data_IF_927118057836
#
_entry.id   IF_927118057836
#
_cell.length_a   1.000
_cell.length_b   1.000
_cell.length_c   1.000
_cell.angle_alpha   90.00
_cell.angle_beta   90.00
_cell.angle_gamma   90.00
#
_symmetry.space_group_name_H-M   'P 1'
#
loop_
_entity.id
_entity.type
_entity.pdbx_description
1 polymer ?
#
# COMPACT_ATOMS: atom_id res chain seq x y z
N UNK A 1 2.04 16.33 -14.45
CA UNK A 1 1.15 14.88 -13.72
C UNK A 1 -0.08 15.79 -12.78
N UNK A 2 -1.25 15.87 -13.22
CA UNK A 2 -1.53 16.13 -12.04
C UNK A 2 -2.78 15.08 -11.21
N UNK A 3 -2.40 15.38 -9.79
CA UNK A 3 -2.91 14.91 -8.63
C UNK A 3 -3.45 15.41 -7.82
N UNK A 4 -4.92 15.74 -8.19
CA UNK A 4 -5.81 16.55 -7.23
C UNK A 4 -7.05 15.83 -6.40
N UNK A 5 -7.17 15.79 -5.08
CA UNK A 5 -8.04 15.83 -4.38
C UNK A 5 -8.30 16.53 -3.32
N UNK A 6 -9.62 16.27 -3.43
CA UNK A 6 -10.11 17.41 -1.93
C UNK A 6 -11.36 16.96 -0.74
N UNK A 7 -10.23 16.38 0.49
CA UNK A 7 -11.17 16.21 1.26
C UNK A 7 -12.28 16.88 1.85
N UNK A 8 -13.22 16.62 1.74
CA UNK A 8 -14.45 17.60 2.29
C UNK A 8 -14.68 16.50 3.67
N UNK A 9 -15.66 17.19 4.77
CA UNK A 9 -16.32 16.95 6.05
C UNK A 9 -16.37 15.58 6.28
N UNK A 10 -17.46 15.51 4.72
CA UNK A 10 -17.79 13.82 5.22
C UNK A 10 -17.08 12.77 4.63
N UNK A 11 -15.99 12.80 3.64
CA UNK A 11 -14.43 11.74 3.64
C UNK A 11 -14.12 11.56 5.28
N UNK A 12 -14.04 12.34 5.39
CA UNK A 12 -13.35 12.49 6.99
C UNK A 12 -13.98 11.75 8.13
N UNK A 13 -15.68 11.86 7.64
CA UNK A 13 -16.66 11.24 9.04
C UNK A 13 -16.71 9.86 8.15
N UNK A 14 -16.22 9.40 6.94
CA UNK A 14 -16.59 8.29 6.47
C UNK A 14 -14.82 7.21 6.61
N UNK A 15 -14.18 8.36 6.81
CA UNK A 15 -12.43 7.77 6.81
C UNK A 15 -12.29 7.24 8.37
N UNK A 16 -13.09 7.71 9.46
CA UNK A 16 -13.01 7.91 11.04
C UNK A 16 -14.27 6.78 11.60
N UNK A 17 -15.13 6.43 10.86
CA UNK A 17 -16.40 5.23 11.49
C UNK A 17 -15.78 4.08 10.43
N UNK A 18 -15.49 4.07 8.80
CA UNK A 18 -15.21 2.93 8.31
C UNK A 18 -13.58 2.29 8.52
N UNK A 19 -12.58 2.84 8.33
CA UNK A 19 -10.99 3.20 8.18
C UNK A 19 -10.62 3.02 6.97
N UNK A 20 -11.60 3.84 6.01
CA UNK A 20 -11.28 3.98 3.97
C UNK A 20 -12.35 4.92 3.58
N UNK A 21 -11.79 5.38 2.68
CA UNK A 21 -12.57 5.99 1.90
C UNK A 21 -11.71 5.84 0.39
N UNK A 22 -12.73 5.75 -0.55
CA UNK A 22 -12.30 5.99 -2.16
C UNK A 22 -13.09 6.80 -3.04
N UNK A 23 -11.96 7.56 -3.90
CA UNK A 23 -12.45 9.00 -4.80
C UNK A 23 -12.00 8.16 -6.30
N UNK A 24 -13.21 8.65 -7.14
CA UNK A 24 -13.00 7.98 -8.44
C UNK A 24 -12.33 8.90 -9.53
N UNK A 25 -11.88 9.73 -9.09
CA UNK A 25 -10.72 10.47 -10.05
C UNK A 25 -9.41 10.82 -8.97
N UNK A 26 -8.35 10.73 -8.73
CA UNK A 26 -7.12 11.13 -8.29
C UNK A 26 -5.65 11.45 -9.79
N UNK A 27 -5.31 10.37 -10.34
CA UNK A 27 -4.69 10.54 -11.21
C UNK A 27 -5.10 11.10 -12.89
N UNK A 28 -4.88 12.19 -13.99
CA UNK A 28 -5.23 12.34 -15.56
C UNK A 28 -4.97 10.94 -15.47
N UNK A 29 -5.97 10.20 -16.84
CA UNK A 29 -6.49 8.95 -17.45
C UNK A 29 -5.22 8.93 -18.43
N UNK A 30 -4.42 10.40 -18.69
CA UNK A 30 -3.42 10.36 -19.82
C UNK A 30 -1.94 9.81 -19.55
N UNK A 31 -2.06 10.03 -18.37
CA UNK A 31 -0.78 8.94 -17.29
C UNK A 31 -0.80 7.88 -17.32
N UNK A 32 -2.11 6.90 -17.66
CA UNK A 32 -2.02 5.63 -17.02
C UNK A 32 -1.22 4.57 -17.92
N UNK A 33 -1.77 4.79 -18.87
CA UNK A 33 -1.02 3.90 -19.89
C UNK A 33 0.86 4.50 -20.02
N UNK A 34 1.69 5.04 -19.54
CA UNK A 34 2.97 5.87 -19.36
C UNK A 34 3.28 4.67 -18.06
N UNK A 35 2.81 4.83 -17.18
CA UNK A 35 2.56 4.22 -15.81
C UNK A 35 2.75 2.55 -15.73
N UNK A 36 1.53 2.05 -16.94
CA UNK A 36 1.79 0.59 -16.92
C UNK A 36 3.34 0.06 -18.03
N UNK A 37 3.08 1.09 -18.70
CA UNK A 37 4.39 0.87 -19.73
C UNK A 37 5.58 0.70 -18.34
N UNK A 38 5.97 1.80 -17.51
CA UNK A 38 7.06 1.21 -16.93
C UNK A 38 6.95 0.48 -15.97
N UNK A 39 5.64 0.33 -15.10
CA UNK A 39 5.58 -0.98 -14.26
C UNK A 39 5.89 -2.23 -14.78
N UNK A 40 5.33 -2.67 -16.32
CA UNK A 40 6.10 -3.76 -17.71
C UNK A 40 7.65 -3.52 -17.31
N UNK A 41 8.83 -2.43 -17.38
CA UNK A 41 9.65 -2.60 -17.79
C UNK A 41 10.18 -2.84 -16.28
N UNK A 42 10.18 -1.95 -15.48
CA UNK A 42 10.93 -2.32 -14.08
C UNK A 42 10.62 -3.91 -13.43
N UNK A 43 9.33 -5.06 -13.63
CA UNK A 43 9.21 -6.15 -13.62
C UNK A 43 10.05 -7.32 -14.55
N UNK A 44 10.57 -6.37 -15.75
CA UNK A 44 11.86 -6.76 -16.51
C UNK A 44 13.24 -6.52 -15.98
N UNK A 45 13.27 -5.69 -15.17
CA UNK A 45 14.38 -5.12 -14.19
C UNK A 45 14.92 -4.39 -15.23
N UNK A 46 14.55 -3.05 -16.15
CA UNK A 46 14.88 -2.34 -16.61
C UNK A 46 14.29 -1.05 -15.82
N UNK A 47 15.67 -0.61 -14.99
CA UNK A 47 15.55 0.06 -13.61
C UNK A 47 16.21 1.62 -14.53
N UNK A 48 14.91 1.97 -14.68
CA UNK A 48 15.48 4.08 -15.33
C UNK A 48 16.80 4.88 -14.84
N UNK A 49 16.54 4.82 -13.08
CA UNK A 49 17.57 5.44 -12.46
C UNK A 49 19.23 4.49 -12.31
N UNK A 50 18.80 2.91 -12.88
CA UNK A 50 19.84 2.63 -12.59
C UNK A 50 20.49 1.94 -11.38
N UNK A 51 19.10 2.51 -10.25
CA UNK A 51 19.31 1.63 -8.97
C UNK A 51 17.72 0.34 -8.95
N UNK A 52 18.71 -0.51 -8.06
CA UNK A 52 17.40 -2.08 -8.06
C UNK A 52 16.75 -1.43 -6.95
N UNK A 53 15.28 -1.58 -7.23
CA UNK A 53 14.40 -1.57 -5.91
C UNK A 53 14.46 -2.39 -4.57
N UNK A 54 14.37 -2.04 -3.55
CA UNK A 54 14.78 -2.61 -2.36
C UNK A 54 13.64 -4.29 -2.31
N UNK A 55 12.72 -4.77 -2.34
CA UNK A 55 12.57 -5.71 -3.04
C UNK A 55 11.79 -5.89 -4.08
N UNK A 56 11.80 -7.24 -4.68
CA UNK A 56 11.48 -7.67 -6.50
C UNK A 56 11.20 -9.02 -5.84
N UNK A 57 9.85 -9.49 -5.77
CA UNK A 57 9.97 -10.35 -5.44
C UNK A 57 9.65 -10.98 -6.46
N UNK A 58 9.42 -11.29 -7.92
CA UNK A 58 9.07 -11.55 -8.63
C UNK A 58 9.72 -11.80 -10.08
N UNK A 59 10.35 -12.71 -10.82
CA UNK A 59 11.02 -12.87 -11.86
C UNK A 59 10.53 -13.53 -13.05
N UNK A 60 10.90 -13.15 -14.49
CA UNK A 60 10.49 -13.29 -15.30
C UNK A 60 11.35 -14.83 -15.32
N UNK A 61 11.06 -16.13 -16.18
CA UNK A 61 11.17 -17.41 -16.50
C UNK A 61 11.78 -17.83 -14.79
N UNK A 62 11.69 -17.56 -13.89
CA UNK A 62 12.12 -18.23 -12.67
C UNK A 62 10.74 -18.67 -11.58
N UNK A 63 9.82 -17.88 -11.42
CA UNK A 63 8.64 -17.30 -10.51
C UNK A 63 7.11 -17.98 -11.79
N UNK A 64 5.93 -18.39 -11.22
CA UNK A 64 4.50 -18.73 -11.74
C UNK A 64 4.33 -17.19 -11.99
N UNK A 65 3.54 -17.46 -13.66
CA UNK A 65 2.94 -16.13 -14.20
C UNK A 65 1.96 -16.15 -13.07
N UNK A 66 1.00 -16.68 -12.51
CA UNK A 66 0.09 -16.65 -12.36
C UNK A 66 0.05 -16.41 -10.53
N UNK A 67 0.91 -15.64 -10.04
CA UNK A 67 1.03 -15.22 -9.03
C UNK A 67 0.98 -13.45 -9.25
N UNK A 68 0.72 -12.81 -7.89
CA UNK A 68 0.51 -11.22 -7.90
C UNK A 68 1.68 -10.90 -7.88
N UNK A 69 2.60 -10.20 -8.94
CA UNK A 69 3.56 -9.64 -7.94
C UNK A 69 4.08 -8.54 -7.89
N UNK A 70 5.01 -8.55 -7.47
CA UNK A 70 5.30 -6.62 -6.53
C UNK A 70 6.96 -6.74 -6.49
N UNK A 71 7.19 -4.91 -6.00
CA UNK A 71 8.63 -4.55 -6.37
C UNK A 71 8.15 -3.10 -5.18
N UNK A 72 8.44 -3.58 -3.83
CA UNK A 72 8.67 -2.56 -2.98
C UNK A 72 10.04 -1.50 -3.28
N UNK A 73 9.97 0.11 -3.49
CA UNK A 73 10.49 1.02 -3.44
C UNK A 73 11.02 0.97 -4.67
N UNK A 74 9.77 1.27 -5.55
CA UNK A 74 10.30 1.53 -6.78
C UNK A 74 10.04 2.76 -7.28
N UNK A 75 10.07 3.28 -6.46
CA UNK A 75 10.47 5.26 -6.47
C UNK A 75 11.92 5.15 -6.53
N UNK A 76 12.98 4.56 -6.33
CA UNK A 76 13.99 4.71 -6.67
C UNK A 76 14.71 4.29 -8.01
N UNK A 77 14.21 3.24 -8.57
CA UNK A 77 14.16 3.03 -9.48
C UNK A 77 13.49 3.14 -10.83
N UNK A 78 12.43 4.25 -10.86
CA UNK A 78 11.84 5.44 -11.94
C UNK A 78 11.60 6.45 -11.38
N UNK A 79 11.50 7.20 -12.24
CA UNK A 79 11.46 8.64 -11.87
C UNK A 79 10.43 9.01 -12.12
N UNK A 80 8.92 8.33 -12.63
CA UNK A 80 7.43 8.69 -13.12
C UNK A 80 6.61 8.01 -11.77
N UNK A 81 7.28 6.42 -11.07
CA UNK A 81 6.74 5.80 -10.21
C UNK A 81 6.67 7.05 -8.90
N UNK A 82 8.63 7.25 -9.20
CA UNK A 82 8.74 8.38 -8.32
C UNK A 82 7.69 9.96 -7.94
N UNK A 83 7.16 10.15 -9.08
CA UNK A 83 6.17 11.45 -9.15
C UNK A 83 5.47 11.17 -8.75
N UNK A 84 4.83 9.90 -8.72
CA UNK A 84 3.11 10.06 -8.03
C UNK A 84 3.24 9.14 -6.61
N UNK A 85 4.06 8.84 -6.34
CA UNK A 85 4.17 8.14 -4.69
C UNK A 85 4.92 9.35 -3.24
N UNK A 86 5.89 10.31 -4.18
CA UNK A 86 6.21 11.27 -3.50
C UNK A 86 5.17 12.71 -3.93
N UNK A 87 4.19 12.86 -4.43
CA UNK A 87 3.55 13.76 -4.57
C UNK A 87 3.38 14.14 -3.33
N UNK A 88 3.01 15.56 -2.97
CA UNK A 88 2.94 16.64 -1.81
C UNK A 88 1.47 16.11 -1.50
N UNK A 89 0.14 16.16 -2.14
CA UNK A 89 -0.69 15.80 -2.37
C UNK A 89 -1.22 14.52 -1.78
N UNK A 90 -0.56 13.31 -1.73
CA UNK A 90 -0.33 11.99 -0.79
C UNK A 90 -0.41 12.71 0.86
N UNK A 91 0.54 13.18 0.70
CA UNK A 91 1.34 13.64 2.17
C UNK A 91 -0.12 14.53 2.47
N UNK A 92 -0.43 15.43 1.80
CA UNK A 92 -1.69 16.26 3.04
C UNK A 92 -3.06 15.83 3.05
N UNK A 93 -3.25 14.96 2.29
CA UNK A 93 -4.39 13.96 2.20
C UNK A 93 -4.36 13.54 3.18
N UNK A 94 -3.07 12.50 3.11
CA UNK A 94 -2.91 11.35 4.26
C UNK A 94 -2.94 12.11 5.70
N UNK A 95 -2.25 13.23 6.28
CA UNK A 95 -1.95 14.11 7.16
C UNK A 95 -3.41 14.43 7.64
N UNK A 96 -4.57 15.12 6.93
CA UNK A 96 -5.80 15.41 7.01
C UNK A 96 -6.19 14.10 7.29
N UNK A 97 -6.78 13.15 6.72
CA UNK A 97 -7.29 11.82 7.26
C UNK A 97 -7.15 11.26 8.55
N UNK A 98 -5.82 11.72 9.00
CA UNK A 98 -4.89 10.79 10.19
C UNK A 98 -5.11 11.50 11.51
N UNK A 99 -5.10 13.57 11.05
CA UNK A 99 -4.65 13.96 11.81
C UNK A 99 -3.41 14.47 12.55
N UNK A 100 -2.51 14.22 11.61
CA UNK A 100 -1.25 14.28 11.58
C UNK A 100 -0.77 15.68 11.09
N UNK A 101 0.52 16.50 11.58
CA UNK A 101 1.25 17.31 11.73
C UNK A 101 2.08 17.41 9.71
N UNK A 102 1.97 15.98 9.66
CA UNK A 102 3.16 16.07 7.98
C UNK A 102 2.72 14.58 8.07
N UNK A 103 3.20 13.91 6.76
CA UNK A 103 3.36 12.98 6.27
C UNK A 103 4.83 12.48 5.14
N UNK A 104 5.65 11.10 5.69
CA UNK A 104 6.22 10.86 5.18
C UNK A 104 6.33 9.61 4.47
N UNK A 105 6.79 9.05 3.39
CA UNK A 105 6.46 7.86 2.29
C UNK A 105 7.51 7.24 3.06
N UNK A 106 7.34 5.88 3.96
CA UNK A 106 8.06 4.88 4.52
C UNK A 106 8.02 3.63 3.02
N UNK A 107 7.39 3.31 2.31
CA UNK A 107 7.79 2.59 1.13
C UNK A 107 6.48 2.35 0.24
N UNK A 108 6.89 2.45 -0.86
CA UNK A 108 5.65 1.88 -1.84
C UNK A 108 5.82 0.68 -2.60
N UNK A 109 5.10 0.20 -2.94
CA UNK A 109 4.61 -0.54 -3.52
C UNK A 109 4.12 -1.00 -4.96
N UNK A 110 4.73 -1.48 -6.15
CA UNK A 110 4.29 -1.65 -7.10
C UNK A 110 3.65 -3.40 -7.44
N UNK A 111 2.19 -3.58 -7.30
CA UNK A 111 1.74 -4.71 -7.77
C UNK A 111 0.70 -4.94 -8.75
N UNK A 112 1.12 -6.07 -9.46
CA UNK A 112 0.62 -6.79 -10.71
C UNK A 112 0.01 -7.71 -10.55
N UNK A 113 -1.28 -8.21 -10.42
CA UNK A 113 -2.08 -9.44 -10.57
C UNK A 113 -2.92 -9.58 -11.85
N UNK A 114 -1.88 -10.38 -12.49
CA UNK A 114 -2.08 -11.13 -13.94
C UNK A 114 -3.60 -11.93 -13.34
N UNK A 115 -4.08 -12.19 -14.78
CA UNK A 115 -5.27 -13.13 -15.11
C UNK A 115 -5.17 -14.29 -14.36
N UNK A 116 -5.69 -14.77 -13.05
CA UNK A 116 -5.43 -15.73 -12.48
C UNK A 116 -4.68 -15.74 -11.64
N UNK A 117 -4.08 -14.35 -11.14
CA UNK A 117 -3.33 -14.54 -10.34
C UNK A 117 -3.52 -14.42 -8.60
N UNK A 118 -2.83 -15.47 -8.10
CA UNK A 118 -3.30 -15.76 -6.78
C UNK A 118 -3.54 -14.78 -5.93
N UNK A 119 -4.22 -15.03 -4.72
CA UNK A 119 -4.87 -14.27 -3.86
C UNK A 119 -3.74 -13.79 -3.08
N UNK A 120 -3.69 -12.87 -1.87
CA UNK A 120 -3.07 -11.88 -1.28
C UNK A 120 -3.91 -12.29 0.38
N UNK A 121 -3.07 -12.70 1.18
CA UNK A 121 -3.80 -12.69 2.76
C UNK A 121 -4.60 -11.82 3.28
N UNK A 122 -5.08 -11.74 3.82
CA UNK A 122 -6.42 -10.00 4.89
C UNK A 122 -5.23 -10.38 5.80
N UNK A 123 -4.84 -8.76 5.91
CA UNK A 123 -3.84 -8.50 7.01
C UNK A 123 -3.90 -6.65 7.55
N UNK A 124 -2.98 -6.47 8.39
CA UNK A 124 -3.36 -4.74 8.85
C UNK A 124 -1.66 -4.45 8.19
N UNK A 125 -1.85 -3.33 7.66
CA UNK A 125 -0.45 -2.84 6.89
C UNK A 125 0.56 -2.57 8.21
N UNK A 126 -0.03 -1.56 9.56
CA UNK A 126 0.44 -1.55 10.42
C UNK A 126 1.15 -2.93 11.09
N UNK A 127 0.95 -3.80 10.72
CA UNK A 127 1.86 -5.21 11.34
C UNK A 127 3.20 -5.72 11.00
N UNK A 128 3.73 -4.74 9.78
CA UNK A 128 4.61 -4.93 9.08
C UNK A 128 5.81 -3.37 9.66
N UNK A 129 5.24 -2.67 10.51
CA UNK A 129 5.79 -1.45 10.55
C UNK A 129 6.42 -0.95 12.27
N UNK A 130 6.47 -2.47 12.26
CA UNK A 130 7.01 -2.58 14.17
C UNK A 130 8.13 -1.94 14.39
N UNK A 131 9.27 -1.48 13.34
CA UNK A 131 10.16 -0.93 13.40
C UNK A 131 10.48 0.60 13.64
N UNK A 132 8.66 1.28 13.22
CA UNK A 132 8.44 2.56 13.84
C UNK A 132 8.29 2.73 14.41
N UNK A 133 8.38 4.27 15.22
CA UNK A 133 7.64 4.83 16.52
C UNK A 133 7.23 5.96 16.10
N UNK A 134 5.91 6.74 16.17
CA UNK A 134 4.70 5.90 16.65
C UNK A 134 4.57 4.54 15.86
N UNK A 135 3.98 3.81 15.91
CA UNK A 135 3.54 2.48 15.11
C UNK A 135 2.43 2.47 14.80
N UNK A 136 2.05 3.54 13.63
CA UNK A 136 0.93 4.31 12.94
C UNK A 136 0.87 4.51 11.71
N UNK A 137 0.13 3.89 10.66
CA UNK A 137 0.36 4.55 9.31
C UNK A 137 -0.71 4.21 8.28
N UNK A 138 -1.03 5.14 7.40
CA UNK A 138 -2.21 5.43 6.72
C UNK A 138 -1.29 4.84 5.56
N UNK A 139 -2.61 4.24 4.46
CA UNK A 139 -2.30 4.06 3.10
C UNK A 139 -2.96 4.72 1.74
N UNK A 140 -2.03 4.33 0.82
CA UNK A 140 -2.65 5.45 -0.45
C UNK A 140 -2.54 4.70 -1.44
N UNK A 141 -3.91 3.88 -2.12
CA UNK A 141 -3.89 2.70 -2.96
C UNK A 141 -3.99 3.17 -4.42
N UNK A 142 -3.70 3.00 -5.60
CA UNK A 142 -4.15 3.84 -6.96
C UNK A 142 -4.28 2.93 -7.95
N UNK A 143 -5.50 2.30 -8.48
CA UNK A 143 -5.37 1.62 -9.35
C UNK A 143 -5.08 2.05 -10.99
N UNK A 144 -4.36 1.56 -11.69
CA UNK A 144 -3.99 1.78 -12.90
C UNK A 144 -5.13 1.01 -14.10
N UNK A 145 -5.92 0.10 -13.19
CA UNK A 145 -6.91 -0.53 -14.40
C UNK A 145 -8.18 -0.26 -13.43
N UNK A 146 -9.31 -0.53 -14.28
CA UNK A 146 -10.82 -0.58 -13.18
C UNK A 146 -10.51 -2.01 -12.72
N UNK A 147 -10.89 -1.55 -11.31
CA UNK A 147 -11.28 -2.17 -10.01
C UNK A 147 -12.54 -2.94 -9.74
N UNK A 148 -12.72 -4.11 -10.11
CA UNK A 148 -13.98 -5.02 -10.23
C UNK A 148 -14.00 -6.37 -9.59
N UNK A 149 -14.74 -6.62 -8.90
CA UNK A 149 -14.91 -7.69 -8.04
C UNK A 149 -14.03 -8.86 -8.68
N UNK A 150 -14.40 -9.20 -9.47
CA UNK A 150 -13.90 -10.47 -10.07
C UNK A 150 -12.98 -10.52 -10.88
N UNK A 151 -11.67 -9.16 -10.33
CA UNK A 151 -10.58 -9.01 -10.87
C UNK A 151 -9.21 -9.13 -9.74
N UNK A 152 -9.98 -9.30 -8.60
CA UNK A 152 -9.56 -9.63 -7.20
C UNK A 152 -8.73 -8.44 -6.71
N UNK A 153 -9.94 -7.46 -6.93
CA UNK A 153 -9.38 -6.00 -6.29
C UNK A 153 -9.37 -5.71 -4.55
N UNK A 154 -9.20 -4.68 -3.91
CA UNK A 154 -9.21 -4.74 -2.63
C UNK A 154 -10.00 -5.25 -1.99
N UNK A 155 -10.05 -6.08 -0.82
CA UNK A 155 -11.64 -5.43 0.27
C UNK A 155 -11.07 -5.56 1.78
N UNK A 156 -11.89 -4.26 2.41
CA UNK A 156 -11.80 -3.91 3.63
C UNK A 156 -12.50 -5.22 4.45
N UNK A 157 -12.77 -5.01 5.64
CA UNK A 157 -13.11 -5.38 6.62
C UNK A 157 -13.67 -4.01 7.13
N UNK A 158 -14.96 -3.80 7.31
CA UNK A 158 -15.60 -2.63 7.47
C UNK A 158 -15.71 -2.14 9.30
N UNK A 159 -14.45 -0.81 9.64
CA UNK A 159 -14.40 -0.41 10.86
C UNK A 159 -13.43 -1.92 11.69
N UNK A 160 -12.68 -2.22 10.67
CA UNK A 160 -11.53 -3.56 11.96
C UNK A 160 -10.46 -2.33 12.05
N UNK A 161 -10.16 -1.17 11.69
CA UNK A 161 -9.23 -0.04 12.13
C UNK A 161 -9.50 0.03 13.65
N UNK A 162 -10.63 -0.08 14.24
CA UNK A 162 -10.67 -0.28 15.53
C UNK A 162 -10.57 -0.95 16.82
N UNK A 163 -9.85 -2.47 15.79
CA UNK A 163 -9.51 -3.69 15.96
C UNK A 163 -8.43 -3.74 17.05
N UNK A 164 -7.94 -4.91 17.65
CA UNK A 164 -6.66 -4.95 18.08
C UNK A 164 -5.53 -5.21 16.84
N UNK A 165 -4.50 -4.83 16.78
CA UNK A 165 -3.43 -5.07 16.01
C UNK A 165 -2.59 -6.50 16.02
N UNK A 166 -3.12 -7.30 15.22
CA UNK A 166 -2.39 -8.67 14.76
C UNK A 166 -0.77 -8.90 14.56
N UNK A 167 -0.35 -10.01 14.58
CA UNK A 167 0.85 -10.12 13.72
C UNK A 167 0.49 -10.15 12.50
N UNK A 168 2.14 -10.05 11.51
CA UNK A 168 2.12 -9.89 10.15
C UNK A 168 1.64 -11.42 9.58
N UNK A 169 0.83 -11.22 8.55
CA UNK A 169 0.79 -13.17 7.95
C UNK A 169 2.17 -13.82 7.73
N UNK A 170 2.13 -14.55 8.16
CA UNK A 170 3.24 -15.38 7.85
C UNK A 170 3.05 -15.88 6.37
N UNK A 171 2.28 -16.14 5.64
CA UNK A 171 1.76 -16.63 4.46
C UNK A 171 1.12 -15.28 3.14
N UNK A 172 1.52 -14.32 3.46
CA UNK A 172 1.26 -13.53 2.46
C UNK A 172 0.66 -13.58 0.94
N UNK A 173 1.51 -14.43 0.06
CA UNK A 173 1.54 -14.36 -0.55
C UNK A 173 1.15 -15.40 -1.36
N UNK A 174 -0.21 -15.71 -2.22
CA UNK A 174 -0.83 -16.57 -2.48
C UNK A 174 -1.30 -18.04 -2.05
N UNK A 175 -1.96 -17.72 -0.42
CA UNK A 175 -1.95 -18.53 0.06
C UNK A 175 -2.82 -19.41 -0.23
N UNK A 176 -3.43 -20.41 0.59
CA UNK A 176 -4.48 -21.68 0.43
C UNK A 176 -5.98 -20.71 0.46
N UNK A 177 -5.70 -20.16 2.05
CA UNK A 177 -7.46 -19.10 2.42
C UNK A 177 -6.89 -18.54 2.56
N UNK A 178 -7.23 -17.50 1.95
CA UNK A 178 -6.54 -15.46 1.98
C UNK A 178 -7.40 -15.33 3.42
N UNK A 179 -8.31 -15.60 3.72
CA UNK A 179 -9.00 -15.17 4.77
C UNK A 179 -8.70 -15.80 6.28
N UNK A 180 -8.17 -16.73 6.22
CA UNK A 180 -8.06 -17.56 7.12
C UNK A 180 -7.49 -16.35 8.50
N UNK A 181 -6.79 -15.76 8.55
CA UNK A 181 -6.13 -14.75 9.53
C UNK A 181 -7.08 -14.01 9.93
N UNK A 182 -7.86 -13.15 9.27
CA UNK A 182 -9.54 -12.41 9.42
C UNK A 182 -10.31 -13.24 10.67
N UNK A 183 -10.54 -14.70 9.73
CA UNK A 183 -11.57 -15.92 10.35
C UNK A 183 -11.02 -16.49 11.54
N UNK A 184 -9.74 -16.68 11.80
CA UNK A 184 -9.55 -16.96 13.20
C UNK A 184 -9.55 -15.88 13.98
N UNK A 185 -9.37 -14.78 13.85
CA UNK A 185 -9.31 -13.16 14.30
C UNK A 185 -10.54 -12.83 14.81
N UNK A 186 -11.89 -13.08 13.99
CA UNK A 186 -12.96 -12.86 14.17
C UNK A 186 -13.42 -13.72 15.29
N UNK A 187 -13.49 -15.29 14.88
CA UNK A 187 -13.84 -16.54 16.01
C UNK A 187 -13.36 -16.07 17.69
N UNK A 188 -12.34 -15.89 17.58
CA UNK A 188 -11.23 -15.20 18.89
C UNK A 188 -11.81 -14.42 19.74
N UNK A 189 -12.61 -13.30 18.89
CA UNK A 189 -12.73 -11.93 19.50
C UNK A 189 -14.13 -11.56 18.95
N UNK A 190 -15.39 -12.91 19.18
CA UNK A 190 -16.36 -12.67 18.59
C UNK A 190 -16.81 -11.38 17.91
N UNK A 191 -15.96 -10.94 16.23
CA UNK A 191 -16.49 -9.59 15.95
C UNK A 191 -17.48 -10.46 14.55
N UNK A 192 -17.92 -9.29 13.78
CA UNK A 192 -18.72 -9.48 13.03
C UNK A 192 -18.55 -8.98 11.52
N UNK A 193 -17.76 -9.53 11.02
CA UNK A 193 -17.20 -8.89 9.74
C UNK A 193 -18.39 -8.78 8.83
N UNK A 194 -18.58 -7.27 8.41
CA UNK A 194 -18.64 -6.74 7.03
C UNK A 194 -17.34 -6.24 6.22
N UNK A 195 -17.72 -6.80 5.22
CA UNK A 195 -16.59 -6.60 3.86
C UNK A 195 -17.18 -5.15 2.89
N UNK A 196 -16.46 -4.55 2.05
CA UNK A 196 -15.99 -3.76 1.11
C UNK A 196 -15.16 -3.93 -0.01
N UNK A 197 -15.42 -4.67 -0.90
CA UNK A 197 -14.34 -4.47 -1.94
C UNK A 197 -14.89 -2.92 -2.65
N UNK A 198 -12.90 -2.77 -3.13
CA UNK A 198 -12.77 -1.49 -3.65
C UNK A 198 -13.32 -1.54 -5.03
N UNK A 199 -14.40 -0.92 -5.88
CA UNK A 199 -14.76 -0.94 -7.01
C UNK A 199 -14.63 0.63 -7.31
N UNK A 200 -13.71 0.65 -8.40
CA UNK A 200 -13.54 2.32 -8.68
C UNK A 200 -12.93 2.31 -10.11
N UNK A 201 -12.58 3.66 -10.90
CA UNK A 201 -12.58 3.30 -12.37
C UNK A 201 -10.82 3.58 -12.02
N UNK A 202 -10.00 3.00 -12.79
CA UNK A 202 -8.53 3.46 -13.49
C UNK A 202 -8.46 4.86 -13.25
N UNK A 203 -7.43 5.56 -12.39
CA UNK A 203 -7.10 6.81 -11.80
C UNK A 203 -7.95 7.14 -10.94
N UNK A 204 -8.34 6.54 -10.37
CA UNK A 204 -9.51 6.82 -8.59
C UNK A 204 -7.95 6.32 -8.06
N UNK A 205 -8.21 6.58 -6.26
CA UNK A 205 -8.15 5.74 -5.16
C UNK A 205 -8.45 5.73 -3.92
N UNK A 206 -8.03 4.51 -3.13
CA UNK A 206 -8.65 4.50 -1.60
C UNK A 206 -7.31 4.81 -0.89
N UNK A 207 -7.82 5.39 0.43
CA UNK A 207 -6.68 5.88 1.53
C UNK A 207 -7.39 4.97 2.31
N UNK A 208 -6.74 4.29 3.15
CA UNK A 208 -7.25 3.60 4.57
C UNK A 208 -6.40 3.78 5.41
N UNK A 209 -6.53 3.34 6.23
CA UNK A 209 -6.13 3.28 8.30
C UNK A 209 -5.03 2.15 7.80
N UNK A 210 -3.79 2.39 8.31
CA UNK A 210 -2.95 1.24 8.78
C UNK A 210 -3.77 -0.22 9.12
N UNK A 211 -4.44 -0.20 10.36
CA UNK A 211 -5.52 -1.00 11.41
C UNK A 211 -6.28 -1.65 10.35
N UNK A 212 -6.85 -1.17 9.70
CA UNK A 212 -7.69 -1.80 8.57
C UNK A 212 -7.34 -3.38 8.27
N UNK A 213 -7.86 -3.99 8.59
CA UNK A 213 -7.80 -5.46 7.54
C UNK A 213 -8.49 -5.14 5.94
N UNK A 214 -7.46 -5.93 5.26
CA UNK A 214 -7.79 -6.04 4.20
C UNK A 214 -6.97 -7.08 3.17
N UNK A 215 -7.59 -7.75 2.04
CA UNK A 215 -6.99 -8.83 1.70
C UNK A 215 -7.71 -8.34 -0.05
N UNK A 216 -6.79 -9.43 -0.85
CA UNK A 216 -7.28 -9.64 -2.24
C UNK A 216 -7.32 -10.79 -2.76
N UNK A 217 -8.46 -11.22 -3.18
CA UNK A 217 -8.95 -12.70 -3.65
C UNK A 217 -8.19 -12.94 -5.03
N UNK A 218 -8.25 -14.25 -5.57
CA UNK A 218 -7.73 -14.52 -6.86
C UNK A 218 -8.47 -12.96 -8.29
N UNK A 219 -7.73 -12.92 -8.94
CA UNK A 219 -8.08 -12.59 -10.60
C UNK A 219 -8.83 -13.57 -11.32
N UNK A 220 -9.77 -13.48 -10.94
CA UNK A 220 -11.13 -14.21 -11.74
C UNK A 220 -11.39 -13.91 -13.10
N UNK A 221 -10.84 -12.43 -13.59
CA UNK A 221 -11.12 -11.85 -14.51
C UNK A 221 -9.80 -12.07 -15.84
N UNK A 222 -10.14 -11.95 -17.30
CA UNK A 222 -8.90 -11.64 -18.31
C UNK A 222 -8.05 -10.62 -18.21
N UNK A 223 -8.32 -9.65 -17.44
CA UNK A 223 -7.28 -8.55 -17.39
C UNK A 223 -6.35 -8.20 -16.20
N UNK A 224 -5.12 -7.54 -16.44
CA UNK A 224 -4.54 -7.51 -15.76
C UNK A 224 -5.17 -6.76 -14.24
N UNK A 225 -4.47 -6.65 -14.04
CA UNK A 225 -4.90 -5.88 -12.38
C UNK A 225 -3.48 -5.07 -11.82
N UNK A 226 -3.03 -3.89 -11.80
CA UNK A 226 -2.24 -2.84 -11.71
C UNK A 226 -2.44 -2.03 -10.51
N UNK A 227 -1.49 -1.47 -9.89
CA UNK A 227 -1.80 -0.37 -8.57
C UNK A 227 -0.16 -0.40 -8.15
N UNK A 228 -0.45 1.03 -7.79
CA UNK A 228 0.55 1.78 -6.96
C UNK A 228 0.27 1.86 -5.54
N UNK A 229 1.10 1.58 -4.84
CA UNK A 229 0.75 2.03 -3.52
C UNK A 229 1.63 3.17 -2.74
N UNK A 230 1.50 3.67 -1.89
CA UNK A 230 2.35 4.49 -1.27
C UNK A 230 2.14 4.07 0.56
N UNK A 231 2.69 4.02 1.13
CA UNK A 231 2.59 3.56 2.77
C UNK A 231 3.19 5.19 3.45
N UNK A 232 2.56 5.64 4.08
CA UNK A 232 3.10 6.76 4.69
C UNK A 232 2.74 6.95 6.50
N UNK A 233 3.41 7.66 6.99
CA UNK A 233 3.83 7.76 8.72
C UNK A 233 3.76 8.83 8.94
N UNK A 234 3.73 9.45 10.27
CA UNK A 234 3.57 10.92 10.48
C UNK A 234 5.03 11.08 10.25
N UNK A 235 5.22 12.48 9.77
CA UNK A 235 6.02 13.40 9.87
C UNK A 235 7.62 13.01 10.88
N UNK A 236 7.61 13.30 12.10
CA UNK A 236 8.36 12.92 13.03
C UNK A 236 8.51 11.63 13.44
N UNK A 237 7.59 10.65 12.38
CA UNK A 237 8.01 9.06 13.04
C UNK A 237 9.69 8.90 12.76
N UNK A 238 10.27 8.18 13.97
CA UNK A 238 11.12 7.13 14.13
C UNK A 238 11.61 6.09 13.79
N UNK A 239 12.83 5.65 13.23
CA UNK A 239 13.18 3.58 13.83
C UNK A 239 12.73 3.73 15.15
N UNK A 240 12.47 2.41 15.51
CA UNK A 240 12.18 2.08 16.76
C UNK A 240 13.46 1.49 17.37
N UNK A 241 13.74 2.26 18.54
CA UNK A 241 15.09 2.01 19.19
C UNK A 241 15.97 0.69 19.03
N UNK A 242 14.73 -0.53 19.36
CA UNK A 242 14.99 -1.78 19.93
C UNK A 242 14.62 -3.12 18.29
N UNK A 243 13.30 -2.41 17.93
CA UNK A 243 12.41 -3.11 17.46
C UNK A 243 13.01 -3.47 15.73
N UNK A 244 13.21 -4.45 15.47
CA UNK A 244 13.73 -4.84 13.56
C UNK A 244 13.08 -5.39 12.73
N UNK A 245 11.59 -6.19 13.50
CA UNK A 245 10.75 -6.96 13.08
C UNK A 245 10.19 -6.57 11.37
N UNK A 246 8.89 -7.25 11.17
CA UNK A 246 8.56 -7.35 9.75
C UNK A 246 9.56 -6.56 8.31
N UNK A 247 9.15 -5.78 8.16
CA UNK A 247 9.66 -4.96 7.00
C UNK A 247 11.42 -4.42 7.53
N UNK A 248 11.57 -3.68 9.03
CA UNK A 248 12.74 -3.25 9.47
C UNK A 248 14.13 -4.14 9.27
N UNK A 249 13.69 -5.21 8.78
CA UNK A 249 14.67 -6.40 8.73
C UNK A 249 15.88 -5.30 7.36
N UNK A 250 14.99 -5.11 6.33
CA UNK A 250 15.16 -4.20 5.46
C UNK A 250 15.61 -3.01 5.14
N UNK A 251 15.10 -2.49 6.06
CA UNK A 251 14.91 -0.78 6.19
C UNK A 251 16.29 -0.12 7.18
N UNK A 252 16.34 -1.20 7.75
CA UNK A 252 17.17 -1.16 9.21
C UNK A 252 18.93 -0.40 8.43
N UNK A 253 19.24 -0.77 6.98
CA UNK A 253 20.34 -0.40 6.58
C UNK A 253 20.11 0.73 6.52
N UNK A 254 19.22 1.77 6.24
CA UNK A 254 19.00 3.05 5.83
C UNK A 254 18.81 3.94 6.94
N UNK A 255 19.02 3.37 8.44
CA UNK A 255 19.19 3.88 9.83
C UNK A 255 21.02 4.53 9.73
N UNK A 256 20.70 5.88 9.63
CA UNK A 256 21.95 6.52 10.24
C UNK A 256 22.74 5.89 11.70
N UNK A 257 23.97 6.33 11.54
CA UNK A 257 24.81 5.83 12.92
C UNK A 257 24.21 6.66 14.29
N UNK A 258 23.87 6.52 15.08
CA UNK A 258 23.54 7.52 16.63
C UNK A 258 22.38 8.14 16.52
N UNK A 259 21.45 8.28 15.12
CA UNK A 259 20.40 8.85 15.12
C UNK A 259 19.09 7.59 14.80
N UNK A 260 17.91 8.12 15.25
CA UNK A 260 16.62 7.41 14.90
C UNK A 260 15.47 7.84 13.81
N UNK A 261 16.18 8.92 13.65
CA UNK A 261 15.06 9.54 12.56
C UNK A 261 15.34 9.04 11.10
N UNK A 262 14.39 9.45 10.67
CA UNK A 262 14.12 8.55 9.42
C UNK A 262 14.70 9.36 8.61
N UNK A 263 16.11 9.64 7.98
CA UNK A 263 16.63 10.02 6.66
C UNK A 263 15.92 10.49 5.30
N UNK A 264 14.86 11.72 5.29
CA UNK A 264 14.38 11.92 3.97
C UNK A 264 15.17 11.44 2.26
N UNK A 265 16.10 10.67 2.26
CA UNK A 265 16.93 10.67 1.37
C UNK A 265 16.28 9.75 0.91
N UNK A 266 15.79 8.53 1.90
CA UNK A 266 15.40 6.92 2.04
C UNK A 266 13.97 7.39 2.50
N UNK A 267 13.54 8.27 3.14
CA UNK A 267 11.94 8.51 3.53
C UNK A 267 11.01 9.74 3.37
N UNK A 268 11.32 10.09 2.19
CA UNK A 268 10.69 11.24 1.58
C UNK A 268 10.07 11.57 2.52
N UNK A 269 10.05 13.25 3.09
CA UNK A 269 9.09 14.13 3.57
C UNK A 269 7.94 14.61 2.37
N UNK A 270 6.92 13.84 2.46
CA UNK A 270 5.53 14.34 1.53
C UNK A 270 5.23 16.07 1.76
N UNK A 271 4.46 16.09 2.86
CA UNK A 271 3.90 17.14 3.51
C UNK A 271 4.34 17.51 4.94
N UNK A 272 4.17 18.77 4.96
CA UNK A 272 4.15 19.55 6.64
C UNK A 272 3.41 20.42 6.58
N UNK A 273 3.03 20.81 7.65
CA UNK A 273 2.13 22.13 7.59
C UNK A 273 2.69 23.73 8.45
#
# INVERSE_FOLDING_TARGET
MMIEVSINKEHLKDFNRDGFITINKFIDLQYLENLKERIALLFQGEFETGIEPDEWNWRSGRDPNNVTRQICNAWKSDNLIKKVVCNPVIGETLSKLMGWQGARLIQDNVLWKPPQGKSLSYHQDASYVDWVVPQTMATCWIPLDNMLKENGTLEFAVKSHQWDLCPPSDNFHAPKDYKKELDDYLKINNKILKTSPVVIPAGGVSFHHGMTWHGSGVNQSNTDRRVIVAHCVPNDAKFHPSNSGGTGKIYRKYKLNNSDELNSSFFPLLWEK
#
